data_IF_717542557861
#
_entry.id   IF_717542557861
#
_cell.length_a   1.000
_cell.length_b   1.000
_cell.length_c   1.000
_cell.angle_alpha   90.00
_cell.angle_beta   90.00
_cell.angle_gamma   90.00
#
_symmetry.space_group_name_H-M   'P 1'
#
loop_
_entity.id
_entity.type
_entity.pdbx_description
1 polymer ?
#
# COMPACT_ATOMS: atom_id res chain seq x y z
N UNK A 1 4.85 35.39 34.10
CA UNK A 1 5.22 36.75 33.20
C UNK A 1 5.69 35.90 32.22
N UNK A 2 4.77 36.27 30.75
CA UNK A 2 5.32 36.10 29.60
C UNK A 2 5.38 37.05 29.03
N UNK A 3 7.03 36.64 28.11
CA UNK A 3 7.82 37.83 27.72
C UNK A 3 7.87 37.55 26.11
N UNK A 4 7.35 38.54 25.26
CA UNK A 4 6.91 38.32 23.84
C UNK A 4 8.26 38.33 23.24
N UNK A 5 8.68 37.71 22.42
CA UNK A 5 9.55 37.69 21.36
C UNK A 5 10.15 38.95 20.84
N UNK A 6 11.00 38.82 20.03
CA UNK A 6 11.75 40.22 19.13
C UNK A 6 10.21 40.65 18.37
N UNK A 7 9.79 40.09 17.59
CA UNK A 7 8.45 40.26 16.65
C UNK A 7 6.84 41.30 17.73
N UNK A 8 7.15 40.68 19.28
CA UNK A 8 6.13 41.41 20.02
C UNK A 8 5.33 39.81 19.96
N UNK A 9 5.42 38.96 19.65
CA UNK A 9 5.04 37.74 19.80
C UNK A 9 4.90 36.81 21.43
N UNK A 10 3.87 36.75 21.64
CA UNK A 10 3.51 36.25 23.06
C UNK A 10 3.42 34.26 23.04
N UNK A 11 4.38 33.38 22.88
CA UNK A 11 4.15 32.17 22.75
C UNK A 11 3.67 31.50 24.34
N UNK A 12 2.71 30.75 24.09
CA UNK A 12 2.05 30.15 25.78
C UNK A 12 1.71 28.89 25.25
N UNK A 13 2.65 27.52 26.18
CA UNK A 13 2.58 26.24 25.71
C UNK A 13 1.06 25.98 26.76
N UNK A 14 0.44 25.07 26.48
CA UNK A 14 -0.45 24.26 27.09
C UNK A 14 -0.50 22.62 27.12
N UNK A 15 -0.59 22.05 28.33
CA UNK A 15 -1.02 20.05 28.13
C UNK A 15 -2.10 20.35 27.76
N UNK A 16 -2.53 19.02 26.53
CA UNK A 16 -3.57 19.08 26.03
C UNK A 16 -4.78 18.15 26.88
N UNK A 17 -6.18 19.03 27.22
CA UNK A 17 -7.15 18.86 28.10
C UNK A 17 -7.67 18.32 27.57
N UNK A 18 -8.10 17.94 26.15
CA UNK A 18 -9.26 17.29 25.79
C UNK A 18 -10.29 18.88 25.22
N UNK A 19 -10.00 19.71 25.40
CA UNK A 19 -10.54 21.22 25.43
C UNK A 19 -10.56 21.95 24.37
N UNK A 20 -11.21 22.25 23.22
CA UNK A 20 -11.19 22.85 22.29
C UNK A 20 -11.58 24.56 22.34
N UNK A 21 -11.94 25.11 23.41
CA UNK A 21 -12.22 26.18 23.95
C UNK A 21 -11.55 26.36 25.38
N UNK A 22 -11.21 27.85 24.86
CA UNK A 22 -9.95 28.87 26.25
C UNK A 22 -10.74 29.83 26.26
N UNK A 23 -10.30 30.87 27.51
CA UNK A 23 -10.25 31.72 27.61
C UNK A 23 -8.57 32.60 28.21
N UNK A 24 -8.81 33.36 27.24
CA UNK A 24 -7.62 33.90 27.40
C UNK A 24 -7.68 35.30 28.16
N UNK A 25 -7.45 35.18 29.59
CA UNK A 25 -7.59 36.40 30.76
C UNK A 25 -6.21 37.00 30.65
N UNK A 26 -6.37 38.63 30.37
CA UNK A 26 -4.92 39.28 30.41
C UNK A 26 -5.06 40.52 31.86
N UNK A 27 -4.13 40.23 33.00
CA UNK A 27 -4.12 41.08 34.12
C UNK A 27 -2.82 41.70 33.99
N UNK A 28 -3.49 43.39 34.13
CA UNK A 28 -2.23 44.55 34.17
C UNK A 28 -1.75 44.59 35.65
N UNK A 29 -0.82 45.34 35.60
CA UNK A 29 0.08 45.08 37.31
C UNK A 29 -0.72 46.14 37.87
N UNK A 30 -1.86 46.71 37.87
CA UNK A 30 -2.89 46.77 38.66
C UNK A 30 -4.12 45.99 39.15
N UNK A 31 -4.33 44.53 38.49
CA UNK A 31 -5.03 43.95 38.66
C UNK A 31 -6.15 44.05 37.68
N UNK A 32 -6.23 44.70 36.79
CA UNK A 32 -7.43 45.26 35.80
C UNK A 32 -7.57 43.87 34.85
N UNK A 33 -8.39 43.28 34.70
CA UNK A 33 -8.67 42.06 33.80
C UNK A 33 -9.76 41.85 32.47
N UNK A 34 -8.78 42.23 31.80
CA UNK A 34 -9.70 41.57 30.35
C UNK A 34 -9.71 39.89 29.78
N UNK A 35 -10.74 39.43 29.08
CA UNK A 35 -11.08 38.04 28.91
C UNK A 35 -11.12 37.95 27.03
N UNK A 36 -10.71 37.40 26.52
CA UNK A 36 -11.34 37.04 25.14
C UNK A 36 -11.58 35.78 25.27
N UNK A 37 -12.86 35.66 24.49
CA UNK A 37 -13.50 34.19 24.69
C UNK A 37 -13.73 33.62 22.94
N UNK A 38 -12.87 33.91 22.29
CA UNK A 38 -12.75 33.85 21.33
C UNK A 38 -11.63 33.22 20.48
N UNK A 39 -10.64 32.64 21.15
CA UNK A 39 -9.47 32.31 20.43
C UNK A 39 -9.77 30.46 20.36
N UNK A 40 -9.33 29.92 19.48
CA UNK A 40 -9.17 28.26 19.43
C UNK A 40 -7.95 27.86 19.42
N UNK A 41 -7.59 27.40 20.19
CA UNK A 41 -6.41 26.22 20.60
C UNK A 41 -6.09 25.30 19.18
N UNK A 42 -5.50 25.14 18.42
CA UNK A 42 -5.31 24.37 17.13
C UNK A 42 -3.93 23.02 17.88
N UNK A 43 -4.98 21.94 17.75
CA UNK A 43 -3.98 20.92 18.43
C UNK A 43 -3.55 20.45 17.10
N UNK A 44 -2.48 19.86 16.84
CA UNK A 44 -1.70 19.25 15.69
C UNK A 44 -1.90 18.13 16.03
N UNK A 45 -2.96 17.55 16.17
CA UNK A 45 -2.73 15.98 16.51
C UNK A 45 -3.28 15.20 14.95
N UNK A 46 -2.07 14.41 14.82
CA UNK A 46 -2.47 13.05 14.22
C UNK A 46 -3.88 12.35 14.44
N UNK A 47 -5.01 13.00 13.75
CA UNK A 47 -6.46 11.59 13.93
C UNK A 47 -6.64 10.84 13.18
N UNK A 48 -6.01 10.54 11.87
CA UNK A 48 -6.49 9.67 10.95
C UNK A 48 -5.40 9.45 9.99
N UNK A 49 -4.74 8.39 9.63
CA UNK A 49 -3.68 8.01 8.73
C UNK A 49 -4.78 7.25 7.18
N UNK A 50 -5.12 7.63 6.08
CA UNK A 50 -5.70 6.87 5.36
C UNK A 50 -5.29 7.45 4.11
N UNK A 51 -5.76 6.57 2.50
CA UNK A 51 -5.25 6.66 1.36
C UNK A 51 -6.76 7.85 1.20
N UNK A 52 -6.26 8.98 0.14
CA UNK A 52 -7.51 10.08 -0.14
C UNK A 52 -8.29 9.57 -0.60
N UNK A 53 -9.89 9.56 -0.21
CA UNK A 53 -10.80 9.60 -0.06
C UNK A 53 -11.70 7.34 -0.40
N UNK A 54 -10.92 7.54 0.70
CA UNK A 54 -11.19 6.06 0.90
C UNK A 54 -11.14 5.78 2.79
N UNK A 55 -12.18 5.74 2.74
CA UNK A 55 -12.63 5.96 4.70
C UNK A 55 -13.07 4.50 5.45
N UNK A 56 -12.65 3.18 4.57
CA UNK A 56 -12.48 2.32 5.22
C UNK A 56 -11.51 1.86 5.85
N UNK A 57 -10.88 1.19 6.55
CA UNK A 57 -10.01 0.40 7.06
C UNK A 57 -9.87 -1.30 5.64
N UNK A 58 -8.70 -1.17 5.12
CA UNK A 58 -7.46 -0.85 5.77
C UNK A 58 -7.25 0.46 4.87
N UNK A 59 -5.84 1.07 6.12
CA UNK A 59 -5.80 2.88 5.22
C UNK A 59 -5.61 2.78 3.48
N UNK A 60 -5.55 1.81 3.39
CA UNK A 60 -4.94 1.80 1.86
C UNK A 60 -5.75 0.94 0.94
N UNK A 61 -6.09 0.90 -0.29
CA UNK A 61 -7.19 0.24 -1.19
C UNK A 61 -5.75 -0.82 -1.51
N UNK A 62 -6.39 -2.04 -2.22
CA UNK A 62 -5.33 -3.10 -2.61
C UNK A 62 -5.40 -2.71 -3.97
N UNK A 63 -4.03 -2.96 -4.41
CA UNK A 63 -3.71 -2.63 -5.82
C UNK A 63 -3.42 -4.10 -6.67
N UNK A 64 -3.94 -3.77 -7.87
CA UNK A 64 -3.33 -4.84 -8.73
C UNK A 64 -2.40 -4.60 -10.28
N UNK A 65 -1.84 -4.68 -10.06
CA UNK A 65 -0.62 -4.13 -11.17
C UNK A 65 -0.55 -5.70 -12.10
N UNK A 66 0.04 -5.43 -13.46
CA UNK A 66 0.43 -6.30 -14.67
C UNK A 66 2.07 -6.22 -14.23
N UNK A 67 2.19 -7.48 -14.36
CA UNK A 67 4.12 -7.88 -14.18
C UNK A 67 4.73 -7.09 -14.70
N UNK A 68 4.71 -6.52 -15.82
CA UNK A 68 4.87 -5.16 -16.80
C UNK A 68 5.45 -4.15 -15.84
N UNK A 69 4.82 -3.65 -15.42
CA UNK A 69 4.51 -2.46 -14.25
C UNK A 69 5.59 -2.46 -13.14
N UNK A 70 6.40 -1.54 -12.82
CA UNK A 70 6.96 -1.73 -12.00
C UNK A 70 6.59 -1.33 -10.21
N UNK A 71 6.71 -2.13 -9.69
CA UNK A 71 5.77 -2.16 -8.01
C UNK A 71 6.01 -0.95 -7.55
N UNK A 72 7.69 -0.46 -7.28
CA UNK A 72 7.81 0.99 -6.57
C UNK A 72 7.27 2.12 -7.45
N UNK A 73 6.92 2.05 -8.49
CA UNK A 73 6.55 3.32 -9.37
C UNK A 73 5.40 3.33 -8.73
N UNK A 74 4.40 2.28 -8.65
CA UNK A 74 2.59 1.89 -8.86
C UNK A 74 2.38 2.12 -7.11
N UNK A 75 3.39 1.76 -6.66
CA UNK A 75 2.99 1.99 -4.80
C UNK A 75 3.33 3.51 -4.11
N UNK A 76 4.15 4.19 -5.34
CA UNK A 76 4.33 5.91 -5.32
C UNK A 76 3.23 6.59 -5.47
N UNK A 77 2.31 5.87 -6.47
CA UNK A 77 0.92 6.32 -6.83
C UNK A 77 -0.42 6.44 -5.79
N UNK A 78 -0.13 5.70 -4.71
CA UNK A 78 -0.66 5.33 -3.26
C UNK A 78 -1.12 6.68 -2.75
N UNK A 79 -1.83 7.49 -2.84
CA UNK A 79 -1.91 8.85 -2.25
C UNK A 79 -2.79 8.39 -0.25
N UNK A 80 -1.30 8.56 0.41
CA UNK A 80 -1.53 8.50 1.83
C UNK A 80 -1.55 9.56 2.46
N UNK A 81 -2.14 9.95 3.51
CA UNK A 81 -2.48 11.03 4.11
C UNK A 81 -2.49 11.55 5.07
N UNK A 82 -2.88 12.26 6.26
CA UNK A 82 -3.18 12.48 7.37
C UNK A 82 -4.20 13.43 7.93
N UNK A 83 -4.91 13.57 8.33
CA UNK A 83 -6.23 14.83 9.45
C UNK A 83 -5.50 15.50 10.46
N UNK A 84 -5.63 16.35 10.59
CA UNK A 84 -5.23 17.22 11.57
C UNK A 84 -6.24 17.52 12.60
N UNK A 85 -6.32 17.13 13.99
CA UNK A 85 -7.62 17.28 14.59
C UNK A 85 -8.59 18.40 14.64
N UNK A 86 -8.00 19.51 13.68
CA UNK A 86 -8.62 20.91 13.90
C UNK A 86 -9.10 21.18 12.77
N UNK A 87 -8.40 20.68 11.84
CA UNK A 87 -9.38 21.45 10.29
C UNK A 87 -10.15 20.18 9.46
N UNK A 88 -10.28 18.96 9.79
CA UNK A 88 -10.30 17.99 8.89
C UNK A 88 -9.82 18.16 7.31
N UNK A 89 -8.61 18.80 7.29
CA UNK A 89 -7.69 19.26 6.31
C UNK A 89 -6.91 17.89 6.05
N UNK A 90 -6.82 17.64 4.59
CA UNK A 90 -5.80 16.42 4.02
C UNK A 90 -4.91 16.99 4.07
N UNK A 91 -3.72 16.47 4.48
CA UNK A 91 -2.14 16.19 4.45
C UNK A 91 -1.70 15.35 3.79
N UNK A 92 -1.24 15.43 2.58
CA UNK A 92 -0.75 14.78 2.35
C UNK A 92 0.89 14.29 2.33
N UNK A 93 0.74 12.65 2.55
CA UNK A 93 2.73 12.24 3.61
C UNK A 93 3.20 11.29 2.56
N UNK A 94 4.67 11.46 2.35
CA UNK A 94 5.06 10.57 1.91
C UNK A 94 4.68 8.83 2.51
N UNK A 95 5.27 7.90 2.07
CA UNK A 95 5.57 6.39 2.40
C UNK A 95 6.68 5.86 1.66
N UNK A 96 7.66 5.46 2.88
CA UNK A 96 8.91 4.27 2.86
C UNK A 96 8.35 3.02 2.80
N UNK A 97 8.36 2.55 1.37
CA UNK A 97 7.28 1.46 1.14
C UNK A 97 8.68 0.14 0.90
N UNK A 98 8.58 -1.13 2.11
CA UNK A 98 8.96 -2.17 2.16
C UNK A 98 8.54 -3.22 1.15
N UNK A 99 8.96 -3.07 0.13
CA UNK A 99 8.73 -4.87 -0.56
C UNK A 99 9.55 -5.76 -0.26
N UNK A 100 8.75 -6.73 0.46
CA UNK A 100 8.68 -8.09 0.81
C UNK A 100 9.96 -8.80 0.09
N UNK A 101 11.01 -9.37 0.73
CA UNK A 101 11.58 -10.24 -0.09
C UNK A 101 11.42 -11.72 -0.91
N UNK A 102 10.28 -11.86 -0.55
CA UNK A 102 9.67 -13.23 -1.16
C UNK A 102 8.97 -12.67 -2.98
N UNK A 103 8.86 -11.18 -2.87
CA UNK A 103 8.64 -11.23 -4.41
C UNK A 103 9.65 -10.81 -5.20
N UNK A 104 9.01 -11.91 -6.13
CA UNK A 104 10.03 -12.08 -7.17
C UNK A 104 9.19 -11.64 -8.75
N UNK A 105 9.67 -10.42 -8.99
CA UNK A 105 9.26 -9.43 -10.11
C UNK A 105 9.89 -10.46 -11.63
N UNK A 106 10.54 -11.75 -11.51
CA UNK A 106 10.59 -12.40 -12.71
C UNK A 106 9.90 -13.80 -12.57
N UNK A 107 8.54 -14.15 -11.49
CA UNK A 107 7.78 -14.71 -11.45
C UNK A 107 6.87 -14.76 -12.74
N UNK A 108 6.43 -15.47 -13.28
CA UNK A 108 5.18 -15.38 -14.47
C UNK A 108 3.92 -15.86 -14.00
N UNK A 109 3.90 -16.48 -12.17
CA UNK A 109 2.55 -17.07 -11.98
C UNK A 109 2.17 -15.49 -10.82
N UNK A 110 0.34 -15.33 -10.53
CA UNK A 110 0.16 -14.64 -9.99
C UNK A 110 0.70 -14.25 -8.61
N UNK A 111 1.08 -13.27 -7.97
CA UNK A 111 1.69 -13.00 -6.66
C UNK A 111 0.86 -12.02 -6.27
N UNK A 112 0.19 -12.63 -4.91
CA UNK A 112 -0.39 -11.29 -3.68
C UNK A 112 0.37 -11.38 -2.46
N UNK A 113 0.36 -10.54 -2.04
CA UNK A 113 1.23 -10.33 -0.96
C UNK A 113 0.96 -9.38 0.10
N UNK A 114 1.38 -8.47 0.93
CA UNK A 114 1.47 -7.22 1.71
C UNK A 114 2.53 -6.42 1.72
N UNK A 115 2.80 -5.14 1.56
CA UNK A 115 3.89 -3.92 1.54
C UNK A 115 3.47 -3.09 2.58
N UNK A 116 4.35 -3.81 3.41
CA UNK A 116 4.16 -2.64 4.46
C UNK A 116 4.55 -1.16 3.96
N UNK A 117 4.67 0.04 4.74
CA UNK A 117 5.10 1.06 4.29
C UNK A 117 4.60 2.06 5.75
N UNK A 118 6.30 2.86 5.82
CA UNK A 118 6.46 3.81 7.04
C UNK A 118 6.27 5.16 6.84
N UNK A 119 5.29 6.18 7.41
CA UNK A 119 5.12 7.75 7.13
C UNK A 119 6.26 8.12 6.75
N UNK A 120 6.69 8.95 6.14
CA UNK A 120 7.60 10.13 5.96
C UNK A 120 7.08 11.18 6.72
N UNK A 121 7.03 11.85 8.14
CA UNK A 121 6.60 12.77 8.71
C UNK A 121 7.20 14.03 8.59
N UNK A 122 8.72 13.76 8.30
CA UNK A 122 9.33 14.85 8.52
C UNK A 122 9.88 16.02 7.18
N UNK A 123 9.83 17.30 6.65
CA UNK A 123 9.60 18.01 5.65
C UNK A 123 8.42 17.81 5.28
N UNK A 124 7.47 16.98 5.20
CA UNK A 124 6.48 16.92 4.33
C UNK A 124 5.94 18.48 3.89
N UNK A 125 6.18 19.54 4.81
CA UNK A 125 5.47 20.53 5.24
C UNK A 125 3.68 20.21 5.45
N UNK A 126 3.12 19.13 6.24
CA UNK A 126 2.51 18.41 6.77
C UNK A 126 2.31 19.49 8.01
N UNK A 127 2.57 20.83 8.07
CA UNK A 127 2.15 22.01 9.02
C UNK A 127 0.38 22.40 9.33
N UNK A 128 0.15 22.27 10.12
CA UNK A 128 -1.08 23.04 10.28
C UNK A 128 -1.13 24.86 9.67
N UNK A 129 -2.26 24.87 9.40
CA UNK A 129 -2.36 26.43 9.33
C UNK A 129 -1.77 27.43 10.44
N UNK A 130 -1.22 27.17 10.84
CA UNK A 130 -0.14 27.21 12.17
C UNK A 130 1.13 27.25 11.67
N UNK A 131 1.40 26.71 11.34
CA UNK A 131 3.28 26.29 11.05
C UNK A 131 3.41 25.76 12.31
N UNK A 132 3.08 24.34 12.85
CA UNK A 132 3.20 24.03 14.12
C UNK A 132 3.25 22.60 13.35
N UNK A 133 4.64 21.96 13.92
CA UNK A 133 4.55 20.34 13.66
C UNK A 133 3.20 19.42 13.96
N UNK A 134 3.02 17.81 13.15
CA UNK A 134 1.73 17.44 13.71
C UNK A 134 2.65 16.34 14.65
N UNK A 135 2.47 16.55 15.73
CA UNK A 135 2.41 15.78 17.15
C UNK A 135 1.34 14.29 17.03
N UNK A 136 1.82 13.28 17.67
CA UNK A 136 0.78 12.07 18.46
C UNK A 136 0.34 12.97 19.66
N UNK A 137 -1.22 12.60 19.83
CA UNK A 137 -1.95 13.50 20.89
C UNK A 137 -1.50 12.20 22.02
N UNK A 138 -1.40 12.85 22.97
CA UNK A 138 -1.14 12.69 24.37
C UNK A 138 -1.61 11.44 24.98
N UNK A 139 -0.37 10.30 24.98
CA UNK A 139 -1.07 8.79 24.99
C UNK A 139 -1.13 8.04 24.21
N UNK A 140 -1.08 8.52 23.08
CA UNK A 140 -0.82 7.78 21.70
C UNK A 140 0.05 7.36 21.32
N UNK A 141 0.43 6.02 20.63
CA UNK A 141 1.56 6.24 19.72
C UNK A 141 0.98 6.32 18.38
N UNK A 142 2.12 7.12 17.59
CA UNK A 142 2.71 7.39 15.82
C UNK A 142 2.25 6.29 15.79
N UNK A 143 0.79 6.16 14.86
CA UNK A 143 0.58 5.11 13.69
C UNK A 143 1.35 5.58 13.04
N UNK A 144 2.66 5.36 12.56
CA UNK A 144 3.49 5.28 11.66
C UNK A 144 3.63 4.53 10.15
N UNK A 145 2.65 3.36 10.53
CA UNK A 145 3.44 2.13 9.97
C UNK A 145 1.70 2.40 9.24
N UNK A 146 1.75 1.57 7.78
CA UNK A 146 0.66 1.75 6.90
C UNK A 146 0.56 0.65 6.27
N UNK A 147 0.40 -0.54 5.23
CA UNK A 147 -0.11 -1.43 4.54
C UNK A 147 -1.08 -1.75 3.65
N UNK A 148 -0.36 -1.86 2.51
CA UNK A 148 -1.21 -2.29 1.68
C UNK A 148 -1.49 -3.84 0.84
N UNK A 149 -2.14 -3.97 0.22
CA UNK A 149 -2.32 -5.64 -0.66
C UNK A 149 -1.81 -5.11 -1.42
N UNK A 150 -0.97 -6.10 -2.43
CA UNK A 150 -0.39 -6.04 -3.87
C UNK A 150 -1.31 -7.57 -4.49
N UNK A 151 -1.70 -7.29 -5.59
CA UNK A 151 -1.75 -8.67 -6.50
C UNK A 151 -1.00 -8.22 -7.68
N UNK A 152 -0.25 -8.87 -8.29
CA UNK A 152 1.27 -8.51 -9.31
C UNK A 152 -0.04 -9.55 -10.32
N UNK A 153 -0.47 -9.75 -11.33
CA UNK A 153 -0.95 -10.05 -12.00
C UNK A 153 0.18 -11.54 -13.20
N UNK A 154 0.08 -12.99 -13.09
CA UNK A 154 0.37 -13.47 -14.07
C UNK A 154 0.05 -13.40 -15.49
N UNK A 155 1.21 -14.26 -16.10
CA UNK A 155 1.32 -14.23 -17.39
C UNK A 155 0.03 -15.32 -18.11
N UNK A 156 -0.27 -15.03 -18.71
CA UNK A 156 -1.64 -16.26 -19.08
C UNK A 156 -1.02 -17.21 -19.48
N UNK A 157 -1.80 -18.42 -18.71
CA UNK A 157 -1.46 -20.14 -19.19
C UNK A 157 -2.04 -20.45 -20.30
N UNK A 158 -1.61 -21.69 -21.49
CA UNK A 158 -2.66 -21.93 -22.13
C UNK A 158 -2.57 -23.91 -22.05
N UNK A 159 -3.76 -24.29 -22.29
CA UNK A 159 -3.81 -26.02 -21.93
C UNK A 159 -3.09 -26.64 -23.07
N UNK A 160 -2.59 -27.68 -23.18
CA UNK A 160 -1.59 -28.43 -23.68
C UNK A 160 -2.98 -29.87 -24.04
N UNK A 161 -3.54 -30.07 -24.73
CA UNK A 161 -4.27 -31.95 -24.69
C UNK A 161 -3.43 -32.33 -25.71
N UNK A 162 -2.97 -33.68 -24.94
CA UNK A 162 -2.97 -35.08 -26.04
C UNK A 162 -4.12 -35.41 -26.66
N UNK A 163 -4.25 -35.80 -27.53
CA UNK A 163 -4.70 -36.89 -28.49
C UNK A 163 -4.54 -38.51 -27.49
N UNK A 164 -5.67 -39.25 -27.48
CA UNK A 164 -5.32 -40.97 -27.24
C UNK A 164 -4.68 -41.40 -28.61
N UNK A 165 -4.05 -42.73 -28.85
CA UNK A 165 -3.18 -43.06 -29.38
C UNK A 165 -3.38 -44.62 -29.01
N UNK A 166 -3.73 -45.23 -30.05
CA UNK A 166 -4.21 -46.57 -30.12
C UNK A 166 -3.21 -47.44 -30.34
N UNK A 167 -1.93 -47.04 -30.27
CA UNK A 167 -0.58 -48.26 -29.51
C UNK A 167 0.53 -47.88 -28.73
N UNK A 168 -0.21 -47.04 -27.76
CA UNK A 168 1.01 -46.44 -27.01
C UNK A 168 0.83 -45.16 -26.36
N UNK A 169 1.42 -44.39 -25.52
CA UNK A 169 1.13 -43.40 -24.85
C UNK A 169 1.94 -42.39 -25.18
N UNK A 170 1.36 -40.89 -25.12
CA UNK A 170 1.96 -39.55 -25.29
C UNK A 170 1.76 -39.01 -23.87
N UNK A 171 2.55 -38.77 -23.06
CA UNK A 171 2.69 -37.83 -22.24
C UNK A 171 3.16 -36.68 -22.45
N UNK A 172 2.80 -35.28 -21.39
CA UNK A 172 3.38 -34.39 -21.35
C UNK A 172 4.36 -33.90 -19.72
N UNK A 173 5.42 -33.99 -20.17
CA UNK A 173 6.67 -34.20 -18.94
C UNK A 173 7.13 -33.18 -18.57
N UNK A 174 6.57 -31.93 -18.77
CA UNK A 174 7.40 -30.39 -18.24
C UNK A 174 6.00 -29.62 -18.17
N UNK A 175 5.39 -29.90 -17.37
CA UNK A 175 3.89 -29.02 -17.64
C UNK A 175 4.53 -27.88 -16.22
N UNK A 176 3.88 -26.95 -16.58
CA UNK A 176 4.27 -25.93 -15.42
C UNK A 176 3.14 -25.59 -14.70
N UNK A 177 2.07 -25.84 -15.26
CA UNK A 177 0.77 -26.21 -13.98
C UNK A 177 -0.08 -27.34 -14.86
N UNK A 178 -1.18 -27.89 -13.84
CA UNK A 178 -1.97 -28.17 -14.40
C UNK A 178 -3.64 -27.79 -14.29
N UNK A 179 -4.59 -27.78 -14.97
CA UNK A 179 -5.76 -27.38 -14.44
C UNK A 179 -6.72 -28.15 -13.98
N UNK A 180 -7.91 -27.33 -13.52
CA UNK A 180 -8.75 -28.10 -12.81
C UNK A 180 -9.05 -29.69 -13.18
N UNK A 181 -9.14 -29.36 -14.38
CA UNK A 181 -9.70 -30.83 -15.52
C UNK A 181 -8.64 -31.78 -15.40
N UNK A 182 -7.09 -31.19 -15.08
CA UNK A 182 -6.00 -32.66 -15.12
C UNK A 182 -5.80 -31.68 -16.29
N UNK A 183 -5.80 -31.20 -17.36
CA UNK A 183 -5.14 -30.53 -18.44
C UNK A 183 -3.77 -29.69 -18.12
N UNK A 184 -2.57 -30.18 -18.47
CA UNK A 184 -1.34 -29.59 -18.42
C UNK A 184 -1.52 -27.90 -19.37
N UNK A 185 -0.65 -27.10 -18.14
CA UNK A 185 -0.60 -25.72 -18.54
C UNK A 185 0.83 -25.53 -18.58
N UNK A 186 0.77 -24.43 -19.79
CA UNK A 186 2.44 -23.77 -19.94
C UNK A 186 1.94 -22.55 -20.57
N UNK A 187 3.40 -21.97 -20.32
CA UNK A 187 2.78 -20.30 -20.44
C UNK A 187 3.38 -20.12 -21.99
N UNK A 188 3.05 -18.78 -22.77
CA UNK A 188 2.97 -18.79 -24.30
C UNK A 188 4.45 -18.60 -24.09
N UNK A 189 5.12 -19.83 -24.69
CA UNK A 189 6.37 -19.36 -25.58
C UNK A 189 7.33 -20.78 -25.03
N UNK A 190 7.09 -21.31 -23.84
CA UNK A 190 7.64 -22.61 -23.65
C UNK A 190 7.89 -23.81 -23.75
N UNK A 191 8.49 -24.60 -24.06
CA UNK A 191 8.58 -25.70 -24.36
C UNK A 191 8.30 -26.77 -23.93
N UNK A 192 7.31 -27.46 -24.75
CA UNK A 192 6.29 -28.29 -24.31
C UNK A 192 7.36 -29.45 -24.64
N UNK A 193 7.54 -30.80 -23.45
CA UNK A 193 8.00 -31.52 -23.48
C UNK A 193 7.39 -32.77 -23.75
N UNK A 194 7.06 -33.92 -24.67
CA UNK A 194 6.79 -35.43 -25.26
C UNK A 194 7.50 -36.36 -24.49
N UNK A 195 6.75 -37.52 -23.42
CA UNK A 195 7.35 -38.40 -23.92
C UNK A 195 6.36 -39.52 -24.22
N UNK A 196 7.01 -40.22 -25.23
CA UNK A 196 6.31 -41.27 -26.52
C UNK A 196 6.68 -42.41 -25.75
N UNK A 197 5.65 -43.23 -26.08
CA UNK A 197 5.76 -44.66 -25.14
C UNK A 197 5.19 -45.79 -25.96
N UNK A 198 5.53 -46.41 -27.16
CA UNK A 198 4.67 -46.88 -27.87
C UNK A 198 4.97 -48.53 -27.44
N UNK A 199 3.70 -49.23 -27.79
CA UNK A 199 3.30 -50.90 -27.43
C UNK A 199 4.68 -51.80 -27.85
N UNK A 200 4.67 -53.04 -27.61
CA UNK A 200 5.79 -53.63 -27.87
C UNK A 200 5.45 -54.22 -29.74
N UNK A 201 6.58 -53.73 -30.51
CA UNK A 201 6.31 -54.05 -31.68
C UNK A 201 5.58 -53.07 -32.34
N UNK A 202 5.33 -51.92 -31.93
CA UNK A 202 4.94 -50.52 -32.46
C UNK A 202 5.75 -49.69 -32.79
N UNK A 203 6.02 -48.76 -33.69
CA UNK A 203 6.82 -47.56 -33.58
C UNK A 203 6.19 -45.92 -33.34
N UNK A 204 6.96 -45.15 -33.41
CA UNK A 204 6.19 -43.67 -33.77
C UNK A 204 6.01 -43.70 -35.49
N UNK A 205 5.28 -43.48 -35.90
CA UNK A 205 4.91 -43.28 -37.55
C UNK A 205 4.75 -41.70 -37.92
N UNK A 206 3.87 -41.22 -37.05
CA UNK A 206 3.51 -39.58 -36.71
C UNK A 206 3.61 -38.94 -35.53
N UNK A 207 3.67 -37.51 -35.61
CA UNK A 207 3.51 -36.33 -34.38
C UNK A 207 2.97 -34.91 -35.27
N UNK A 208 1.72 -34.84 -35.28
CA UNK A 208 1.29 -33.88 -35.44
C UNK A 208 0.87 -32.72 -34.61
N UNK A 209 1.17 -31.64 -34.91
CA UNK A 209 0.92 -30.50 -33.62
C UNK A 209 -0.09 -29.31 -34.00
N UNK A 210 -1.68 -29.16 -33.72
CA UNK A 210 -2.48 -28.74 -34.56
C UNK A 210 -2.95 -28.90 -35.26
N UNK A 211 -2.91 -30.13 -35.98
CA UNK A 211 -3.04 -30.70 -37.25
C UNK A 211 -1.92 -30.56 -38.31
N UNK A 212 -0.61 -29.91 -37.84
CA UNK A 212 -0.02 -29.71 -39.36
C UNK A 212 0.83 -30.87 -39.07
#
# INVERSE_FOLDING_TARGET
LLTPDEKGVYTISAEYDGSTQHMLVIEDACGNTTSYKSFKVCWNYLINVREKDHWDAPPARPIRISREQNLQEELSKVNIGVFAADSNDWLPVDVSWDIPEDYDPQSRREQTFTVNGTLILEGTGASCPSGLDVVPRPGEEWKKNISVQVTVEGDPQYKVTVQDCENGSVTVVNATGIAEDGTPLFFKGELVMLSIDPDEGYMLSTLSVNGN
#
